data_IF_887029453406
#
_entry.id   IF_887029453406
#
_cell.length_a   1.000
_cell.length_b   1.000
_cell.length_c   1.000
_cell.angle_alpha   90.00
_cell.angle_beta   90.00
_cell.angle_gamma   90.00
#
_symmetry.space_group_name_H-M   'P 1'
#
loop_
_entity.id
_entity.type
_entity.pdbx_description
1 polymer ?
#
# COMPACT_ATOMS: atom_id res chain seq x y z
N UNK A 1 -52.22 -23.05 56.34
CA UNK A 1 -51.98 -22.72 57.52
C UNK A 1 -50.85 -21.31 57.04
N UNK A 2 -50.60 -20.21 57.47
CA UNK A 2 -50.24 -19.53 58.69
C UNK A 2 -48.92 -18.88 57.95
N UNK A 3 -49.32 -17.42 58.08
CA UNK A 3 -48.99 -16.43 58.96
C UNK A 3 -47.43 -16.27 59.05
N UNK A 4 -46.85 -15.24 58.78
CA UNK A 4 -46.26 -13.99 59.66
C UNK A 4 -46.26 -12.76 58.29
N UNK A 5 -46.63 -11.31 57.89
CA UNK A 5 -46.87 -10.59 59.47
C UNK A 5 -45.54 -9.55 59.62
N UNK A 6 -45.23 -8.73 59.25
CA UNK A 6 -45.86 -7.11 59.45
C UNK A 6 -45.03 -6.00 59.60
N UNK A 7 -44.90 -4.73 58.86
CA UNK A 7 -45.44 -3.42 59.34
C UNK A 7 -45.14 -2.13 58.56
N UNK A 8 -46.11 -1.61 57.71
CA UNK A 8 -46.78 0.04 58.19
C UNK A 8 -45.89 0.94 58.77
N UNK A 9 -45.84 2.04 58.11
CA UNK A 9 -46.83 2.91 57.71
C UNK A 9 -46.27 3.88 56.88
N UNK A 10 -47.39 4.92 56.17
CA UNK A 10 -48.81 5.54 56.40
C UNK A 10 -48.17 7.14 57.11
N UNK A 11 -48.33 7.91 56.22
CA UNK A 11 -49.39 9.70 56.41
C UNK A 11 -48.42 10.36 55.89
N UNK A 12 -49.34 11.45 55.32
CA UNK A 12 -50.65 11.98 54.73
C UNK A 12 -49.99 13.68 54.61
N UNK A 13 -51.19 14.26 53.38
CA UNK A 13 -51.30 15.74 53.28
C UNK A 13 -51.91 15.92 51.87
N UNK A 14 -53.33 15.96 51.54
CA UNK A 14 -54.09 15.90 50.39
C UNK A 14 -54.29 17.93 50.51
N UNK A 15 -55.34 18.63 50.44
CA UNK A 15 -56.03 17.86 48.19
C UNK A 15 -56.63 18.75 47.93
N UNK A 16 -57.38 18.90 46.64
CA UNK A 16 -58.24 20.13 45.88
C UNK A 16 -58.08 20.10 44.41
N UNK A 17 -59.15 19.50 43.95
CA UNK A 17 -60.20 20.24 42.40
C UNK A 17 -59.51 20.77 41.16
N UNK A 18 -60.00 19.85 40.58
CA UNK A 18 -61.16 20.58 39.25
C UNK A 18 -60.47 21.43 38.43
N UNK A 19 -60.59 21.16 36.92
CA UNK A 19 -61.27 21.79 35.88
C UNK A 19 -60.24 22.04 34.55
N UNK A 20 -60.97 21.18 33.66
CA UNK A 20 -60.30 21.03 32.24
C UNK A 20 -60.08 22.52 31.05
N UNK A 21 -59.85 23.01 29.99
CA UNK A 21 -59.83 21.91 29.65
C UNK A 21 -58.53 22.32 27.85
N UNK A 22 -59.07 21.35 26.70
CA UNK A 22 -58.83 21.44 25.07
C UNK A 22 -57.04 21.50 24.40
N UNK A 23 -56.88 20.21 23.86
CA UNK A 23 -56.04 20.21 22.64
C UNK A 23 -54.98 20.69 22.49
N UNK A 24 -53.90 19.99 21.83
CA UNK A 24 -53.41 19.67 20.92
C UNK A 24 -52.72 19.21 20.43
N UNK A 25 -52.28 18.23 19.71
CA UNK A 25 -51.87 16.85 18.94
C UNK A 25 -50.03 17.47 19.38
N UNK A 26 -49.73 16.29 19.71
CA UNK A 26 -47.94 16.09 20.13
C UNK A 26 -47.84 15.53 18.78
N UNK A 27 -46.18 15.91 18.26
CA UNK A 27 -46.25 15.57 16.30
C UNK A 27 -45.69 14.15 16.49
N UNK A 28 -46.22 13.30 15.72
CA UNK A 28 -45.16 12.18 15.12
C UNK A 28 -43.77 13.03 14.80
N UNK A 29 -42.94 12.15 16.14
CA UNK A 29 -41.24 11.65 15.30
C UNK A 29 -41.02 11.16 14.43
N UNK A 30 -40.83 11.77 13.21
CA UNK A 30 -40.32 11.43 11.97
C UNK A 30 -39.04 11.56 12.41
N UNK A 31 -38.26 10.79 13.24
CA UNK A 31 -36.77 11.14 13.29
C UNK A 31 -36.40 10.24 12.38
N UNK A 32 -36.42 10.42 10.41
CA UNK A 32 -35.42 9.74 9.75
C UNK A 32 -34.18 10.03 10.78
N UNK A 33 -33.65 9.01 10.90
CA UNK A 33 -32.00 8.95 11.42
C UNK A 33 -31.79 9.10 10.04
N UNK A 34 -30.66 10.50 9.97
CA UNK A 34 -30.04 10.43 8.76
C UNK A 34 -28.91 10.35 9.08
N UNK A 35 -28.52 9.05 8.59
CA UNK A 35 -27.17 8.28 9.21
C UNK A 35 -25.97 9.66 8.36
N UNK A 36 -25.40 9.99 9.59
CA UNK A 36 -24.68 10.62 9.47
C UNK A 36 -23.55 9.73 9.11
N UNK A 37 -22.84 10.13 7.55
CA UNK A 37 -21.66 9.46 6.53
C UNK A 37 -20.22 9.48 7.84
N UNK A 38 -20.10 7.91 7.96
CA UNK A 38 -19.12 7.86 8.87
C UNK A 38 -18.14 8.64 7.82
N UNK A 39 -17.15 9.36 9.00
CA UNK A 39 -15.81 9.67 8.99
C UNK A 39 -15.26 8.56 8.88
N UNK A 40 -14.60 7.91 7.31
CA UNK A 40 -13.25 7.45 7.16
C UNK A 40 -13.77 6.00 6.75
N UNK A 41 -15.44 6.01 6.30
CA UNK A 41 -15.56 5.11 5.70
C UNK A 41 -14.81 4.63 4.36
N UNK A 42 -15.14 3.46 4.09
CA UNK A 42 -13.83 2.67 2.55
C UNK A 42 -14.84 3.34 1.44
N UNK A 43 -13.23 3.80 0.59
CA UNK A 43 -14.41 4.24 -0.16
C UNK A 43 -14.65 3.78 -1.91
N UNK A 44 -16.14 3.39 -2.00
CA UNK A 44 -16.05 2.70 -2.67
C UNK A 44 -16.31 3.20 -4.21
N UNK A 45 -15.96 2.43 -5.09
CA UNK A 45 -15.80 2.71 -6.33
C UNK A 45 -16.71 1.89 -7.46
N UNK A 46 -17.43 2.20 -8.44
CA UNK A 46 -17.91 1.47 -9.00
C UNK A 46 -18.98 0.59 -8.53
N UNK A 47 -18.86 -0.83 -8.59
CA UNK A 47 -19.61 -1.33 -8.01
C UNK A 47 -18.44 -2.23 -6.74
N UNK A 48 -18.90 -2.12 -5.45
CA UNK A 48 -18.38 -2.19 -4.52
C UNK A 48 -17.70 -3.96 -3.92
N UNK A 49 -17.33 -3.93 -3.80
CA UNK A 49 -16.78 -5.44 -3.06
C UNK A 49 -17.66 -6.08 -1.80
N UNK A 50 -18.11 -7.35 -1.90
CA UNK A 50 -18.87 -8.06 -0.14
C UNK A 50 -18.09 -6.67 1.10
N UNK A 51 -18.95 -6.85 1.37
CA UNK A 51 -18.57 -5.84 3.08
C UNK A 51 -18.86 -7.30 3.99
N UNK A 52 -17.75 -7.40 5.01
CA UNK A 52 -17.32 -8.22 5.83
C UNK A 52 -16.28 -7.73 6.83
N UNK A 53 -16.52 -8.25 8.31
CA UNK A 53 -15.61 -7.71 9.24
C UNK A 53 -14.15 -8.46 8.74
N UNK A 54 -13.51 -8.15 8.50
CA UNK A 54 -11.62 -8.84 8.82
C UNK A 54 -11.20 -9.30 9.86
N UNK A 55 -10.82 -10.91 9.06
CA UNK A 55 -10.37 -11.87 9.71
C UNK A 55 -8.87 -11.98 10.04
N UNK A 56 -8.81 -12.46 11.21
CA UNK A 56 -7.54 -12.45 11.76
C UNK A 56 -6.38 -12.77 11.26
N UNK A 57 -5.19 -12.43 10.29
CA UNK A 57 -4.49 -13.49 9.79
C UNK A 57 -4.11 -15.37 10.09
N UNK A 58 -3.81 -16.04 9.62
CA UNK A 58 -3.17 -17.06 10.13
C UNK A 58 -1.91 -17.49 9.65
N UNK A 59 -1.32 -18.24 11.01
CA UNK A 59 0.38 -18.27 10.57
C UNK A 59 0.91 -18.18 11.89
N UNK A 60 2.32 -18.47 12.07
CA UNK A 60 3.04 -18.71 12.94
C UNK A 60 3.79 -17.13 12.89
N UNK A 61 3.76 -16.41 12.12
CA UNK A 61 4.58 -15.08 12.00
C UNK A 61 3.67 -14.08 11.41
N UNK A 62 2.39 -14.51 11.61
CA UNK A 62 1.37 -13.44 10.88
C UNK A 62 1.08 -11.95 11.50
N UNK A 63 1.64 -11.96 13.01
CA UNK A 63 2.05 -10.60 14.24
C UNK A 63 2.97 -9.55 13.47
N UNK A 64 4.40 -9.63 12.65
CA UNK A 64 5.04 -9.39 11.74
C UNK A 64 4.59 -8.44 10.82
N UNK A 65 3.06 -8.68 10.49
CA UNK A 65 2.92 -8.34 9.24
C UNK A 65 1.32 -7.39 9.63
N UNK A 66 1.58 -6.20 9.76
CA UNK A 66 0.24 -5.86 10.06
C UNK A 66 -0.83 -5.27 8.93
N UNK A 67 -1.72 -5.74 8.93
CA UNK A 67 -2.88 -5.31 7.63
C UNK A 67 -2.77 -4.02 7.27
N UNK A 68 -2.26 -3.08 7.56
CA UNK A 68 -1.63 -1.94 7.07
C UNK A 68 -0.51 -1.24 7.44
N UNK A 69 0.38 -0.87 6.45
CA UNK A 69 1.27 0.08 7.04
C UNK A 69 1.58 1.27 6.39
N UNK A 70 2.23 2.64 6.67
CA UNK A 70 2.08 3.80 6.21
C UNK A 70 3.13 4.70 7.26
N UNK A 71 4.15 5.32 6.12
CA UNK A 71 5.15 6.32 6.32
C UNK A 71 5.46 7.32 5.87
N UNK A 72 5.64 8.79 6.32
CA UNK A 72 5.73 9.38 5.35
C UNK A 72 7.34 10.50 6.30
N UNK A 73 7.90 11.12 5.32
CA UNK A 73 8.91 12.36 5.43
C UNK A 73 9.37 13.01 4.29
N UNK A 74 9.83 14.31 4.89
CA UNK A 74 10.71 15.46 3.59
C UNK A 74 12.11 15.53 4.12
N UNK A 75 12.51 15.52 2.84
CA UNK A 75 14.15 16.31 2.85
C UNK A 75 13.59 17.66 2.37
N UNK A 76 14.88 18.46 2.55
CA UNK A 76 14.26 20.14 1.58
C UNK A 76 13.91 20.17 0.37
N UNK A 77 14.77 19.10 -0.38
CA UNK A 77 13.82 18.55 -2.34
C UNK A 77 13.01 17.66 -2.63
N UNK A 78 12.47 17.25 -1.25
CA UNK A 78 11.44 16.10 -1.72
C UNK A 78 11.17 15.77 -0.23
N UNK A 79 9.59 14.74 -0.56
CA UNK A 79 8.43 14.25 0.32
C UNK A 79 8.28 13.37 -0.48
N UNK A 80 8.27 12.34 0.94
CA UNK A 80 8.10 10.75 0.57
C UNK A 80 6.67 10.39 1.26
N UNK A 81 5.74 9.93 0.55
CA UNK A 81 4.41 9.01 1.29
C UNK A 81 4.97 7.58 0.92
N UNK A 82 4.59 6.75 1.82
CA UNK A 82 4.12 5.29 1.03
C UNK A 82 2.73 4.46 2.18
N UNK A 83 2.09 3.78 1.29
CA UNK A 83 1.04 2.88 2.03
C UNK A 83 1.42 1.33 1.79
N UNK A 84 0.97 0.49 2.37
CA UNK A 84 0.63 -1.06 1.70
C UNK A 84 -0.78 -1.43 2.51
N UNK A 85 -1.67 -1.75 2.19
CA UNK A 85 -3.38 -2.35 3.04
C UNK A 85 -3.25 -3.74 2.49
N UNK A 86 -3.89 -4.76 3.15
CA UNK A 86 -4.03 -5.84 3.11
C UNK A 86 -5.45 -5.97 1.98
N UNK A 87 -5.84 -6.40 0.77
CA UNK A 87 -6.20 -6.88 0.42
C UNK A 87 -7.42 -7.26 0.57
N UNK A 88 -9.19 -7.33 0.17
CA UNK A 88 -10.32 -7.98 0.67
C UNK A 88 -9.99 -9.13 1.00
N UNK A 89 -9.54 -9.86 -0.40
CA UNK A 89 -9.29 -11.38 -0.49
C UNK A 89 -8.24 -11.96 0.40
N UNK A 90 -7.20 -11.61 0.60
CA UNK A 90 -6.94 -11.65 2.11
C UNK A 90 -6.86 -11.78 3.34
N UNK A 91 -7.78 -10.63 3.77
CA UNK A 91 -8.77 -10.41 4.59
C UNK A 91 -9.44 -11.45 4.25
N UNK A 92 -10.50 -11.52 3.78
CA UNK A 92 -11.35 -13.10 3.56
C UNK A 92 -10.61 -14.41 3.90
N UNK A 93 -9.90 -14.68 3.64
CA UNK A 93 -8.87 -15.97 3.17
C UNK A 93 -8.14 -15.68 4.78
N UNK A 94 -7.96 -15.22 5.65
CA UNK A 94 -7.23 -15.23 6.74
C UNK A 94 -5.18 -15.19 6.12
N UNK A 95 -4.90 -14.97 5.16
CA UNK A 95 -3.74 -15.03 4.68
C UNK A 95 -3.02 -13.38 4.82
N UNK A 96 -1.85 -13.38 5.58
CA UNK A 96 -1.10 -11.87 5.80
C UNK A 96 -0.95 -10.90 4.54
N UNK A 97 -0.89 -9.84 4.32
CA UNK A 97 -0.28 -9.29 3.67
C UNK A 97 0.89 -9.74 3.23
N UNK A 98 0.52 -9.91 1.63
CA UNK A 98 1.35 -10.31 0.91
C UNK A 98 3.12 -9.38 0.34
N UNK A 99 2.11 -7.83 0.19
CA UNK A 99 3.59 -6.69 -0.47
C UNK A 99 3.81 -6.57 0.82
N UNK A 100 5.28 -5.53 0.08
CA UNK A 100 6.06 -5.06 1.33
C UNK A 100 6.38 -3.86 0.59
N UNK A 101 6.73 -2.19 1.50
CA UNK A 101 7.44 -1.40 0.80
C UNK A 101 8.72 -0.71 2.04
N UNK A 102 9.42 0.15 1.35
CA UNK A 102 10.70 0.31 2.17
C UNK A 102 11.38 1.54 1.66
N UNK A 103 11.45 2.44 2.73
CA UNK A 103 12.16 3.53 1.85
C UNK A 103 13.05 4.35 2.86
N UNK A 104 14.28 4.77 3.03
CA UNK A 104 15.29 5.39 3.35
C UNK A 104 16.10 6.45 2.71
N UNK A 105 16.00 7.07 3.98
CA UNK A 105 17.30 8.50 3.28
C UNK A 105 18.85 7.99 3.71
N UNK A 106 19.57 8.12 2.73
CA UNK A 106 21.43 7.95 2.69
C UNK A 106 22.03 9.16 3.00
N UNK A 107 22.54 9.60 4.17
CA UNK A 107 22.29 10.87 5.20
C UNK A 107 23.77 11.66 4.16
N UNK A 108 24.66 10.88 3.50
CA UNK A 108 25.84 10.94 3.02
C UNK A 108 25.29 11.87 1.48
N UNK A 109 24.50 11.47 1.36
CA UNK A 109 24.06 12.19 -0.11
C UNK A 109 22.60 12.77 -0.30
N UNK A 110 22.23 12.59 0.78
CA UNK A 110 20.59 12.80 0.60
C UNK A 110 19.70 12.11 -0.65
N UNK A 111 20.31 11.05 -1.34
CA UNK A 111 19.62 10.00 -1.82
C UNK A 111 18.32 9.42 -1.02
N UNK A 112 17.43 9.41 -1.81
CA UNK A 112 16.07 8.40 -1.02
C UNK A 112 16.50 7.23 -1.69
N UNK A 113 16.37 5.77 -0.76
CA UNK A 113 16.28 4.62 -1.66
C UNK A 113 15.20 3.89 -1.19
N UNK A 114 14.47 3.51 -2.01
CA UNK A 114 13.06 2.86 -1.90
C UNK A 114 13.32 1.42 -2.54
N UNK A 115 12.10 0.32 -1.74
CA UNK A 115 11.70 -0.65 -2.54
C UNK A 115 10.51 -1.31 -2.54
N UNK A 116 9.74 -1.90 -3.43
CA UNK A 116 8.31 -2.19 -3.14
C UNK A 116 8.48 -3.52 -3.93
N UNK A 117 7.83 -4.48 -3.40
CA UNK A 117 7.42 -5.96 -3.56
C UNK A 117 5.96 -6.73 -3.07
N UNK A 118 5.56 -7.15 -4.21
CA UNK A 118 4.24 -8.41 -4.03
C UNK A 118 4.87 -9.69 -3.85
N UNK A 119 4.47 -10.69 -3.23
CA UNK A 119 4.83 -11.97 -2.57
C UNK A 119 3.77 -12.60 -3.69
N UNK A 120 4.24 -13.57 -4.56
CA UNK A 120 3.55 -14.52 -5.03
C UNK A 120 2.75 -15.02 -4.85
N UNK A 121 1.05 -15.34 -4.82
CA UNK A 121 0.22 -15.78 -4.49
C UNK A 121 0.42 -17.53 -4.53
N UNK A 122 1.23 -18.30 -5.61
CA UNK A 122 1.60 -19.27 -5.89
C UNK A 122 3.14 -19.60 -4.58
N UNK A 123 3.26 -18.52 -3.75
CA UNK A 123 4.39 -18.70 -2.90
C UNK A 123 3.97 -18.65 -1.45
N UNK A 124 4.10 -20.05 -0.79
CA UNK A 124 3.26 -20.84 0.52
C UNK A 124 3.67 -19.37 2.00
N UNK A 125 4.73 -18.98 1.51
CA UNK A 125 4.72 -17.84 2.55
C UNK A 125 5.56 -16.09 1.93
N UNK A 126 5.00 -15.93 1.04
CA UNK A 126 5.08 -14.88 0.19
C UNK A 126 5.15 -14.08 0.59
N UNK A 127 4.96 -13.14 2.01
CA UNK A 127 4.62 -12.36 2.62
C UNK A 127 6.33 -12.04 3.07
N UNK A 128 6.99 -13.19 3.38
CA UNK A 128 8.12 -13.15 4.29
C UNK A 128 9.25 -12.94 2.78
N UNK A 129 9.11 -13.36 1.70
CA UNK A 129 9.70 -13.11 0.13
C UNK A 129 9.82 -11.23 0.46
N UNK A 130 8.54 -11.01 -0.02
CA UNK A 130 8.52 -9.50 0.14
C UNK A 130 8.96 -8.58 0.71
N UNK A 131 9.00 -9.10 2.21
CA UNK A 131 9.49 -8.18 3.12
C UNK A 131 11.64 -8.57 3.33
N UNK A 132 11.77 -9.46 3.01
CA UNK A 132 13.00 -9.69 3.08
C UNK A 132 13.73 -9.14 1.97
N UNK A 133 12.96 -9.17 0.68
CA UNK A 133 13.49 -8.40 -0.66
C UNK A 133 13.77 -6.92 -0.43
N UNK A 134 12.63 -6.43 0.09
CA UNK A 134 12.60 -4.83 -0.11
C UNK A 134 13.75 -4.57 1.10
N UNK A 135 13.49 -5.43 2.26
CA UNK A 135 14.71 -4.41 3.35
C UNK A 135 16.08 -4.99 2.88
N UNK A 136 16.45 -6.16 2.31
CA UNK A 136 18.17 -6.42 1.85
C UNK A 136 18.11 -5.57 0.74
N UNK A 137 16.85 -4.98 -0.16
CA UNK A 137 17.70 -4.25 -1.31
C UNK A 137 17.77 -2.88 -0.63
N UNK A 138 17.03 -2.63 0.42
CA UNK A 138 17.04 -0.73 1.01
C UNK A 138 18.67 -1.04 1.85
N UNK A 139 18.88 -2.04 2.70
CA UNK A 139 20.20 -2.01 3.16
C UNK A 139 21.40 -2.38 2.43
N UNK A 140 21.31 -2.95 1.22
CA UNK A 140 22.38 -3.03 0.21
C UNK A 140 22.54 -1.44 -0.46
N UNK A 141 21.66 -0.72 -1.19
CA UNK A 141 21.60 0.22 -1.91
C UNK A 141 22.64 1.17 -0.76
N UNK A 142 21.62 1.34 0.62
CA UNK A 142 22.46 2.44 1.97
C UNK A 142 24.03 2.12 1.77
N UNK A 143 24.60 0.54 1.94
CA UNK A 143 25.71 0.20 2.09
C UNK A 143 26.94 0.22 1.17
N UNK A 144 25.98 0.19 0.06
CA UNK A 144 26.45 0.98 -1.57
C UNK A 144 26.66 2.35 -2.00
N UNK A 145 26.19 2.99 -1.37
CA UNK A 145 25.95 4.34 -1.71
C UNK A 145 26.97 4.91 -0.50
N UNK A 146 26.96 4.07 0.90
CA UNK A 146 28.38 4.83 2.33
C UNK A 146 29.90 4.82 1.29
N UNK A 147 29.99 3.17 0.35
CA UNK A 147 31.14 2.99 -0.43
C UNK A 147 31.42 3.61 -1.63
N UNK A 148 30.46 4.21 -2.55
CA UNK A 148 30.60 5.21 -3.61
C UNK A 148 29.06 5.93 -3.70
N UNK A 149 29.01 7.20 -3.37
CA UNK A 149 28.20 8.00 -4.07
C UNK A 149 27.47 7.90 -4.81
N UNK A 150 27.70 7.59 -6.00
CA UNK A 150 27.77 7.75 -7.37
C UNK A 150 26.65 6.00 -8.14
N UNK A 151 26.64 5.00 -6.96
CA UNK A 151 26.63 3.81 -7.04
C UNK A 151 24.88 3.54 -7.62
N UNK A 152 25.03 2.92 -8.59
CA UNK A 152 23.90 2.16 -9.47
C UNK A 152 23.49 1.14 -10.43
N UNK A 153 24.65 -0.07 -9.45
CA UNK A 153 24.23 -1.26 -10.47
C UNK A 153 23.18 -2.31 -9.70
N UNK A 154 22.17 -2.25 -10.42
CA UNK A 154 20.89 -2.73 -10.09
C UNK A 154 21.00 -4.33 -10.46
N UNK A 155 22.07 -4.81 -11.38
CA UNK A 155 22.28 -5.99 -11.87
C UNK A 155 22.70 -7.10 -10.56
N UNK A 156 23.39 -6.22 -9.96
CA UNK A 156 24.49 -6.51 -8.50
C UNK A 156 22.83 -7.11 -7.35
N UNK A 157 22.76 -5.71 -7.22
CA UNK A 157 21.03 -5.31 -6.60
C UNK A 157 20.22 -6.53 -6.60
N UNK A 158 20.35 -6.92 -7.84
CA UNK A 158 18.55 -7.83 -8.03
C UNK A 158 19.49 -10.10 -7.34
N UNK A 159 20.68 -9.46 -7.91
CA UNK A 159 21.00 -11.07 -7.90
C UNK A 159 21.35 -11.17 -6.11
N UNK A 160 22.11 -10.07 -5.85
CA UNK A 160 21.72 -9.88 -4.23
C UNK A 160 20.84 -10.15 -3.35
N UNK A 161 19.73 -9.55 -3.95
CA UNK A 161 17.78 -9.96 -3.07
C UNK A 161 17.98 -11.54 -3.47
N UNK A 162 18.16 -12.20 -4.83
CA UNK A 162 17.88 -13.41 -5.17
C UNK A 162 18.73 -14.08 -3.97
N UNK A 163 19.64 -14.19 -3.74
CA UNK A 163 21.38 -14.51 -2.98
C UNK A 163 20.24 -14.75 -1.50
N UNK A 164 19.71 -13.56 -1.08
CA UNK A 164 19.58 -13.50 0.55
C UNK A 164 17.96 -14.49 0.47
N UNK A 165 16.98 -14.48 -0.57
CA UNK A 165 16.03 -15.68 -0.95
C UNK A 165 16.34 -16.47 -0.59
N UNK A 166 17.66 -17.24 -1.28
CA UNK A 166 18.35 -18.33 -1.23
C UNK A 166 18.62 -18.70 0.33
N UNK A 167 19.51 -18.01 0.55
CA UNK A 167 19.76 -18.00 2.19
C UNK A 167 18.90 -18.08 3.06
N UNK A 168 17.82 -17.73 2.92
CA UNK A 168 16.85 -17.69 3.98
C UNK A 168 15.53 -19.14 3.72
N UNK A 169 15.76 -19.48 2.65
CA UNK A 169 15.53 -20.73 2.40
C UNK A 169 16.11 -22.33 2.47
N UNK A 170 17.73 -22.09 2.08
CA UNK A 170 18.68 -22.99 3.27
C UNK A 170 18.37 -22.97 4.38
N UNK A 171 18.48 -22.21 5.50
CA UNK A 171 18.17 -21.75 6.99
C UNK A 171 17.05 -22.27 7.48
N UNK A 172 15.89 -22.52 6.00
CA UNK A 172 14.13 -23.12 6.27
C UNK A 172 14.47 -24.54 6.00
N UNK A 173 14.94 -25.04 5.17
CA UNK A 173 14.76 -26.27 4.14
C UNK A 173 15.87 -27.41 5.10
N UNK A 174 16.93 -26.29 5.72
CA UNK A 174 18.19 -27.26 6.74
C UNK A 174 19.04 -27.46 5.28
N UNK A 175 18.78 -27.43 3.79
CA UNK A 175 19.80 -27.30 2.83
C UNK A 175 20.51 -27.19 2.51
N UNK A 176 21.85 -26.92 1.86
CA UNK A 176 22.92 -25.74 1.65
C UNK A 176 22.70 -25.30 0.22
N UNK A 177 22.05 -25.72 -1.50
CA UNK A 177 21.90 -25.70 -2.04
C UNK A 177 20.29 -25.47 -2.58
N UNK A 178 19.71 -24.79 -2.14
CA UNK A 178 18.11 -24.90 -2.65
C UNK A 178 18.05 -24.47 -3.93
N UNK A 179 17.22 -25.47 -4.77
CA UNK A 179 17.02 -25.33 -6.24
C UNK A 179 15.77 -23.96 -6.13
N UNK A 180 16.25 -23.17 -7.61
CA UNK A 180 15.43 -21.84 -7.89
C UNK A 180 14.05 -22.01 -7.75
N UNK A 181 13.13 -23.76 -8.10
CA UNK A 181 11.97 -23.92 -7.44
C UNK A 181 11.57 -24.00 -6.08
N UNK A 182 12.24 -24.35 -5.23
CA UNK A 182 11.97 -24.79 -3.64
C UNK A 182 12.34 -23.42 -3.09
N UNK A 183 13.14 -22.34 -3.38
CA UNK A 183 12.77 -21.10 -2.61
C UNK A 183 11.75 -20.40 -3.58
N UNK A 184 11.15 -20.36 -4.99
CA UNK A 184 10.16 -19.86 -5.61
C UNK A 184 8.68 -20.65 -4.68
N UNK A 185 8.57 -21.73 -4.82
CA UNK A 185 7.66 -22.31 -4.04
C UNK A 185 7.02 -21.71 -2.29
N UNK A 186 8.19 -20.83 -1.42
CA UNK A 186 8.64 -20.60 -0.31
C UNK A 186 8.09 -18.90 -0.55
N UNK A 187 8.93 -18.29 -1.17
CA UNK A 187 9.32 -16.68 -1.03
C UNK A 187 9.22 -16.14 -2.53
N UNK A 188 8.74 -16.56 -3.30
CA UNK A 188 8.38 -15.80 -4.95
C UNK A 188 7.83 -14.67 -5.01
N UNK A 189 8.49 -13.28 -5.17
CA UNK A 189 7.68 -12.20 -4.99
C UNK A 189 8.72 -11.38 -6.32
N UNK A 190 7.64 -10.37 -6.50
CA UNK A 190 8.06 -9.10 -7.08
C UNK A 190 9.26 -8.08 -6.70
N UNK A 191 10.24 -7.39 -7.42
CA UNK A 191 10.66 -6.32 -6.22
C UNK A 191 10.64 -4.93 -7.68
N UNK A 192 10.42 -3.84 -7.38
CA UNK A 192 10.52 -2.40 -7.94
C UNK A 192 11.27 -1.74 -7.02
N UNK A 193 12.44 -1.63 -7.40
CA UNK A 193 13.45 -0.77 -6.12
C UNK A 193 14.20 0.49 -6.58
N UNK A 194 14.78 1.49 -6.48
CA UNK A 194 15.40 2.41 -6.73
C UNK A 194 15.57 3.51 -6.03
N UNK A 195 16.53 4.65 -6.76
CA UNK A 195 17.00 5.71 -6.08
C UNK A 195 16.72 6.97 -6.38
N UNK A 196 16.43 8.12 -5.65
CA UNK A 196 16.27 9.53 -5.87
C UNK A 196 17.29 10.72 -5.26
N UNK A 197 18.07 10.60 -6.26
CA UNK A 197 19.03 11.50 -6.19
C UNK A 197 18.14 13.54 -6.19
N UNK A 198 19.09 14.06 -5.41
CA UNK A 198 18.81 15.31 -5.34
C UNK A 198 19.50 15.68 -6.67
N UNK A 199 19.12 16.77 -7.41
CA UNK A 199 19.45 17.44 -8.60
C UNK A 199 19.22 18.78 -8.84
N UNK A 200 20.12 20.16 -9.14
CA UNK A 200 19.54 21.43 -9.11
C UNK A 200 17.89 21.89 -10.00
N UNK A 201 18.15 20.69 -11.19
CA UNK A 201 16.80 20.69 -11.93
C UNK A 201 15.33 20.29 -11.68
N UNK A 202 15.77 19.70 -10.33
CA UNK A 202 14.20 18.29 -9.53
C UNK A 202 15.63 17.52 -9.97
N UNK A 203 14.49 16.61 -8.76
CA UNK A 203 15.25 14.92 -8.37
C UNK A 203 15.57 14.30 -9.44
N UNK A 204 16.45 13.69 -9.59
CA UNK A 204 16.62 12.37 -10.75
C UNK A 204 16.43 10.85 -10.20
N UNK A 205 15.45 10.21 -10.68
CA UNK A 205 14.92 9.45 -10.17
C UNK A 205 15.29 7.73 -11.40
N UNK A 206 15.98 6.52 -10.59
CA UNK A 206 16.23 5.52 -11.08
C UNK A 206 15.92 4.50 -10.73
N UNK A 207 15.22 3.58 -11.84
CA UNK A 207 14.21 2.64 -11.03
C UNK A 207 14.54 1.49 -11.78
N UNK A 208 14.45 -0.02 -11.23
CA UNK A 208 14.31 -0.91 -12.19
C UNK A 208 13.44 -2.16 -11.63
N UNK A 209 13.34 -2.96 -12.10
CA UNK A 209 11.91 -3.72 -12.12
C UNK A 209 12.22 -5.24 -12.13
N UNK A 210 12.01 -6.11 -11.32
CA UNK A 210 11.78 -7.67 -11.70
C UNK A 210 10.20 -8.03 -11.30
N UNK A 211 8.95 -8.82 -11.89
CA UNK A 211 8.05 -9.30 -11.82
C UNK A 211 7.16 -7.97 -12.71
N UNK A 212 6.18 -7.66 -12.17
CA UNK A 212 5.00 -6.96 -12.33
C UNK A 212 4.54 -5.82 -11.99
N UNK A 213 4.94 -5.93 -10.61
CA UNK A 213 4.37 -4.30 -9.97
C UNK A 213 5.63 -3.09 -10.93
N UNK A 214 5.11 -2.05 -10.85
CA UNK A 214 5.12 -0.91 -11.53
C UNK A 214 5.38 0.44 -11.22
N UNK A 215 5.89 1.26 -12.02
CA UNK A 215 6.16 2.88 -11.62
C UNK A 215 5.54 3.75 -12.94
N UNK A 216 5.11 5.07 -12.06
CA UNK A 216 4.58 5.61 -12.98
C UNK A 216 4.86 7.41 -12.90
N UNK A 217 4.82 7.99 -13.57
CA UNK A 217 4.75 9.56 -13.17
C UNK A 217 3.39 10.03 -13.61
N UNK A 218 3.57 10.95 -12.64
CA UNK A 218 1.81 11.51 -12.15
C UNK A 218 2.33 12.59 -12.58
N UNK A 219 1.72 13.64 -13.66
CA UNK A 219 1.83 14.71 -13.64
C UNK A 219 0.91 15.28 -13.35
N UNK A 220 0.97 16.28 -12.30
CA UNK A 220 -0.42 17.61 -11.34
C UNK A 220 -1.06 18.35 -11.96
N UNK A 221 -0.09 18.64 -13.27
CA UNK A 221 -0.52 19.64 -14.07
C UNK A 221 -2.21 19.22 -14.61
N UNK A 222 -2.10 18.18 -15.52
CA UNK A 222 -3.34 17.94 -15.99
C UNK A 222 -3.61 16.59 -15.56
N UNK A 223 -3.42 16.04 -14.84
CA UNK A 223 -3.77 14.58 -14.10
C UNK A 223 -3.26 13.44 -14.75
N UNK A 224 -2.06 13.11 -16.06
CA UNK A 224 -2.18 12.75 -16.80
C UNK A 224 -0.68 11.15 -15.63
N UNK A 225 -1.08 10.07 -16.28
CA UNK A 225 0.07 9.03 -15.57
C UNK A 225 0.91 8.39 -16.96
N UNK A 226 1.98 8.28 -16.51
CA UNK A 226 2.84 7.71 -17.60
C UNK A 226 3.82 6.75 -16.98
N UNK A 227 3.95 5.57 -17.67
CA UNK A 227 4.10 4.24 -17.41
C UNK A 227 5.78 4.07 -17.42
N UNK A 228 6.54 3.98 -16.28
CA UNK A 228 8.03 3.95 -16.58
C UNK A 228 8.67 2.72 -17.18
N UNK A 229 7.95 1.93 -17.24
CA UNK A 229 8.67 0.56 -17.94
C UNK A 229 6.99 0.04 -19.09
N UNK A 230 7.58 -0.14 -19.83
CA UNK A 230 6.73 -0.30 -21.13
C UNK A 230 5.87 -1.62 -21.01
N UNK A 231 4.38 -0.97 -21.25
CA UNK A 231 3.95 -3.21 -21.43
C UNK A 231 4.66 -3.15 -22.80
N UNK A 232 4.72 -4.25 -23.04
CA UNK A 232 5.21 -5.31 -24.54
C UNK A 232 3.88 -4.97 -25.29
N UNK A 233 4.07 -3.85 -26.07
CA UNK A 233 3.43 -3.56 -27.53
C UNK A 233 4.31 -3.77 -28.18
N UNK A 234 4.00 -4.96 -28.34
CA UNK A 234 4.52 -5.98 -30.04
C UNK A 234 3.39 -6.23 -30.11
N UNK A 235 2.40 -5.25 -30.86
CA UNK A 235 1.49 -5.66 -31.39
C UNK A 235 1.31 -5.75 -32.87
N UNK A 236 1.69 -7.19 -32.82
CA UNK A 236 2.25 -7.86 -34.10
C UNK A 236 1.74 -9.61 -33.83
N UNK A 237 1.53 -10.40 -32.65
CA UNK A 237 1.46 -11.57 -32.72
C UNK A 237 0.21 -11.78 -30.79
N UNK A 238 -0.99 -12.56 -31.63
CA UNK A 238 -2.11 -12.15 -30.00
C UNK A 238 -1.54 -13.30 -29.04
N UNK A 239 -0.79 -13.03 -28.37
CA UNK A 239 -0.14 -14.11 -27.34
C UNK A 239 0.48 -12.95 -26.63
N UNK A 240 -0.70 -11.84 -25.67
CA UNK A 240 0.46 -11.63 -23.87
C UNK A 240 1.24 -12.15 -23.77
N UNK A 241 2.57 -12.17 -23.48
CA UNK A 241 3.62 -13.05 -22.36
C UNK A 241 3.10 -12.58 -21.06
N UNK A 242 2.34 -13.32 -20.49
CA UNK A 242 1.70 -13.00 -18.90
C UNK A 242 2.20 -13.80 -18.02
N UNK A 243 3.48 -13.99 -18.38
CA UNK A 243 4.97 -14.79 -17.92
C UNK A 243 5.73 -13.86 -17.25
N UNK A 244 5.30 -13.11 -16.13
CA UNK A 244 6.47 -12.48 -15.60
C UNK A 244 7.37 -13.10 -14.85
N UNK A 245 8.56 -12.88 -14.72
CA UNK A 245 9.31 -13.74 -13.63
C UNK A 245 9.70 -13.27 -12.39
N UNK A 246 9.37 -13.75 -11.53
CA UNK A 246 9.41 -13.05 -10.03
C UNK A 246 11.08 -13.39 -9.63
N UNK A 247 11.15 -13.04 -8.71
CA UNK A 247 12.48 -13.38 -7.50
C UNK A 247 11.83 -14.66 -7.30
N UNK A 248 12.60 -15.59 -7.15
CA UNK A 248 14.49 -15.85 -7.19
C UNK A 248 14.78 -15.27 -8.82
N UNK A 249 14.28 -16.03 -9.68
CA UNK A 249 14.83 -15.94 -10.69
C UNK A 249 15.00 -14.67 -11.56
N UNK A 250 16.29 -14.36 -11.60
CA UNK A 250 17.08 -12.60 -11.96
C UNK A 250 17.17 -12.55 -13.39
N UNK A 251 16.81 -12.30 -14.34
CA UNK A 251 17.28 -11.72 -15.69
C UNK A 251 18.95 -11.62 -16.11
N UNK A 252 19.67 -11.37 -17.20
CA UNK A 252 21.15 -11.27 -17.54
C UNK A 252 21.10 -9.59 -16.72
N UNK A 253 20.03 -8.80 -17.64
CA UNK A 253 19.89 -7.71 -17.05
C UNK A 253 18.53 -7.04 -16.61
N UNK A 254 18.55 -6.24 -15.74
CA UNK A 254 17.27 -5.86 -14.66
C UNK A 254 17.00 -4.66 -16.03
N UNK A 255 15.64 -4.67 -16.30
CA UNK A 255 14.97 -3.08 -17.04
C UNK A 255 15.23 -2.31 -15.91
N UNK A 256 15.81 -1.05 -16.36
CA UNK A 256 15.84 0.28 -15.83
C UNK A 256 15.53 1.53 -16.19
N UNK A 257 15.11 2.43 -15.83
CA UNK A 257 14.53 3.36 -16.27
C UNK A 257 14.93 4.77 -15.54
N UNK A 258 15.74 5.81 -16.31
CA UNK A 258 16.06 7.29 -15.58
C UNK A 258 15.03 7.92 -15.91
N UNK A 259 14.86 8.94 -14.96
CA UNK A 259 13.57 10.34 -15.21
C UNK A 259 14.14 11.10 -14.64
N UNK A 260 14.12 12.16 -15.23
CA UNK A 260 14.30 13.60 -14.07
C UNK A 260 12.82 14.71 -13.66
N UNK A 261 12.30 14.34 -12.80
CA UNK A 261 11.37 15.11 -11.87
C UNK A 261 11.11 16.23 -12.05
N UNK A 262 10.15 16.73 -13.08
CA UNK A 262 9.43 17.95 -13.15
C UNK A 262 9.24 18.14 -11.38
N UNK A 263 9.18 19.83 -11.56
CA UNK A 263 7.89 20.62 -9.92
C UNK A 263 6.73 19.71 -10.04
N UNK A 264 6.16 19.55 -11.15
CA UNK A 264 4.57 19.08 -11.09
C UNK A 264 4.18 17.41 -11.12
N UNK A 265 5.58 17.42 -11.67
CA UNK A 265 5.34 15.57 -11.36
C UNK A 265 5.72 14.52 -9.87
N UNK A 266 4.94 13.45 -9.91
CA UNK A 266 5.25 12.48 -8.81
C UNK A 266 5.44 11.33 -9.34
N UNK A 267 6.66 10.77 -9.05
CA UNK A 267 6.99 9.60 -8.92
C UNK A 267 5.95 8.36 -7.84
N UNK A 268 5.56 7.26 -8.66
CA UNK A 268 4.83 6.34 -7.98
C UNK A 268 5.27 4.99 -8.06
N UNK A 269 5.62 4.25 -7.11
CA UNK A 269 6.15 3.09 -7.23
C UNK A 269 4.85 2.03 -6.76
N UNK A 270 4.54 0.97 -7.28
CA UNK A 270 3.13 0.22 -6.82
C UNK A 270 3.22 -1.29 -7.31
N UNK A 271 2.26 -1.46 -6.42
CA UNK A 271 2.28 -3.33 -6.83
C UNK A 271 0.82 -3.29 -8.00
N UNK A 272 1.24 -4.82 -8.78
CA UNK A 272 -0.21 -5.00 -9.57
C UNK A 272 -1.33 -4.65 -8.82
N UNK A 273 -2.02 -4.69 -7.42
CA UNK A 273 -3.28 -4.34 -6.73
C UNK A 273 -3.38 -2.89 -6.94
N UNK A 274 -2.17 -1.90 -6.78
CA UNK A 274 -2.34 -0.61 -7.69
C UNK A 274 -2.21 -0.38 -9.42
N UNK A 275 -1.42 -0.76 -9.75
CA UNK A 275 -1.38 -0.89 -11.26
C UNK A 275 -2.67 -1.46 -12.44
N UNK A 276 -3.06 -2.56 -11.63
CA UNK A 276 -3.84 -3.05 -12.35
C UNK A 276 -5.49 -1.85 -12.50
N UNK A 277 -5.79 -2.18 -11.57
CA UNK A 277 -7.13 -1.21 -11.14
C UNK A 277 -6.72 0.30 -11.64
N UNK A 278 -5.42 0.97 -11.96
CA UNK A 278 -5.34 2.20 -12.92
C UNK A 278 -4.92 2.37 -14.05
N UNK A 279 -5.21 0.92 -14.95
CA UNK A 279 -5.16 1.10 -15.88
C UNK A 279 -3.92 2.00 -16.86
N UNK A 280 -4.69 2.54 -17.82
CA UNK A 280 -4.26 3.57 -18.85
C UNK A 280 -4.37 5.34 -17.62
N UNK A 281 -4.67 5.18 -16.32
CA UNK A 281 -5.02 5.97 -15.37
C UNK A 281 -5.98 6.85 -15.81
N UNK A 282 -6.31 6.93 -16.73
CA UNK A 282 -7.71 7.45 -17.60
C UNK A 282 -9.28 7.49 -17.36
N UNK A 283 -9.26 6.41 -16.01
CA UNK A 283 -10.31 5.51 -15.43
C UNK A 283 -10.67 6.40 -13.89
N UNK A 284 -11.79 5.71 -13.02
CA UNK A 284 -12.14 6.22 -11.83
C UNK A 284 -11.08 6.51 -10.57
N UNK A 285 -10.11 5.80 -10.73
CA UNK A 285 -9.34 5.12 -10.16
C UNK A 285 -7.81 5.97 -10.18
N UNK A 286 -7.50 6.25 -11.69
CA UNK A 286 -6.59 7.24 -11.87
C UNK A 286 -7.51 8.97 -11.69
N UNK A 287 -8.57 9.50 -12.03
CA UNK A 287 -8.86 10.16 -10.94
C UNK A 287 -8.97 10.54 -9.78
N UNK A 288 -9.72 9.28 -8.94
CA UNK A 288 -9.56 9.54 -7.38
C UNK A 288 -7.77 9.75 -6.76
N UNK A 289 -6.84 9.07 -7.86
CA UNK A 289 -5.21 9.28 -7.37
C UNK A 289 -4.76 10.77 -7.69
N UNK A 290 -5.64 11.08 -8.86
CA UNK A 290 -4.73 12.17 -9.34
C UNK A 290 -5.04 13.40 -8.51
N UNK A 291 -6.61 13.23 -8.18
CA UNK A 291 -6.69 14.51 -6.97
C UNK A 291 -6.23 14.36 -5.65
N UNK A 292 -6.14 12.72 -4.89
CA UNK A 292 -5.61 13.05 -3.73
C UNK A 292 -4.16 13.39 -3.51
N UNK A 293 -2.72 12.57 -4.89
CA UNK A 293 -1.62 13.18 -4.78
C UNK A 293 -1.16 14.07 -5.27
N UNK A 294 -2.13 15.11 -5.45
CA UNK A 294 -2.07 16.82 -6.53
C UNK A 294 -1.47 17.53 -5.23
N UNK A 295 -1.34 17.30 -4.17
CA UNK A 295 -0.43 17.62 -3.01
C UNK A 295 0.01 16.29 -1.85
N UNK A 296 0.93 15.67 -1.81
CA UNK A 296 1.81 15.03 -0.27
C UNK A 296 0.44 14.78 0.95
N UNK A 297 -0.40 13.57 0.68
CA UNK A 297 -1.31 13.47 1.35
C UNK A 297 -0.51 12.99 2.71
N UNK A 298 -1.39 12.91 4.29
CA UNK A 298 -0.98 12.50 5.51
C UNK A 298 -0.68 10.77 4.83
N UNK A 299 0.10 10.37 5.22
CA UNK A 299 0.51 8.72 5.32
C UNK A 299 -0.88 8.12 5.45
N UNK A 300 -1.71 8.10 6.62
CA UNK A 300 -2.35 7.38 6.67
C UNK A 300 -3.49 7.75 5.96
N UNK A 301 -4.14 8.86 5.42
CA UNK A 301 -4.92 9.45 4.51
C UNK A 301 -4.94 8.81 2.88
N UNK A 302 -3.13 8.34 2.74
CA UNK A 302 -2.80 7.58 1.63
C UNK A 302 -3.06 6.02 2.18
N UNK A 303 -3.15 5.58 2.84
CA UNK A 303 -3.40 4.43 3.03
C UNK A 303 -5.28 4.03 3.17
N UNK A 304 -5.90 5.66 3.59
CA UNK A 304 -7.05 5.27 3.38
C UNK A 304 -7.73 5.23 1.91
N UNK A 305 -6.97 5.81 1.00
CA UNK A 305 -7.35 6.00 0.01
C UNK A 305 -7.11 4.58 -1.14
N UNK A 306 -6.01 4.10 -0.40
CA UNK A 306 -5.22 3.06 -1.20
C UNK A 306 -6.40 1.73 -0.64
N UNK A 307 -7.03 1.89 0.37
CA UNK A 307 -7.82 1.02 0.76
C UNK A 307 -9.76 0.95 0.16
N UNK A 308 -9.24 1.43 -1.16
CA UNK A 308 -10.61 1.70 -1.56
C UNK A 308 -11.72 0.29 -2.27
N UNK A 309 -12.56 0.33 -2.08
CA UNK A 309 -12.87 -0.92 -2.63
C UNK A 309 -13.81 -0.94 -3.71
N UNK A 310 -13.28 -1.71 -5.16
CA UNK A 310 -14.11 -2.22 -6.10
C UNK A 310 -14.10 -2.97 -6.83
N UNK A 311 -14.67 -4.07 -7.29
CA UNK A 311 -15.51 -5.45 -7.79
C UNK A 311 -14.29 -5.70 -8.38
N UNK A 312 -13.92 -7.14 -8.26
CA UNK A 312 -12.85 -8.17 -8.72
C UNK A 312 -11.21 -7.60 -8.08
N UNK A 313 -11.20 -6.26 -8.11
CA UNK A 313 -9.53 -5.71 -7.26
C UNK A 313 -9.65 -5.81 -6.13
N UNK A 314 -9.64 -7.09 -5.48
CA UNK A 314 -9.69 -7.41 -4.32
C UNK A 314 -8.27 -7.66 -3.47
N UNK A 315 -6.92 -7.54 -4.83
CA UNK A 315 -5.98 -7.95 -3.84
C UNK A 315 -5.09 -7.00 -3.04
N UNK A 316 -4.13 -7.20 -2.26
CA UNK A 316 -2.98 -6.25 -1.49
C UNK A 316 -2.84 -4.68 -2.30
N UNK A 317 -2.74 -3.77 -1.74
CA UNK A 317 -2.40 -2.63 -2.24
C UNK A 317 -0.85 -1.45 -1.95
N UNK A 318 0.08 -1.58 -2.77
CA UNK A 318 1.25 -1.00 -2.18
C UNK A 318 1.26 -0.03 -3.08
N UNK A 319 1.56 1.41 -2.70
CA UNK A 319 1.65 2.65 -3.03
C UNK A 319 3.13 3.47 -2.32
N UNK A 320 4.21 3.90 -2.84
CA UNK A 320 5.16 4.73 -2.49
C UNK A 320 4.83 5.87 -3.56
N UNK A 321 5.03 6.97 -3.09
CA UNK A 321 5.13 8.10 -3.85
C UNK A 321 6.41 9.78 -4.00
N UNK A 322 6.76 9.95 -4.56
CA UNK A 322 7.94 11.20 -4.39
C UNK A 322 7.56 12.00 -4.85
N UNK A 323 7.52 13.33 -4.61
CA UNK A 323 6.89 14.54 -4.79
C UNK A 323 8.45 15.26 -4.69
N UNK A 324 9.22 16.11 -5.61
CA UNK A 324 9.79 17.28 -5.40
C UNK A 324 8.83 18.48 -4.67
N UNK A 325 10.17 18.59 -3.48
CA UNK A 325 9.58 20.00 -2.88
C UNK A 325 10.64 21.91 -2.97
N UNK A 326 9.87 22.45 -3.53
CA UNK A 326 10.44 23.97 -3.33
C UNK A 326 11.20 23.98 -2.02
N UNK A 327 12.87 24.41 -2.28
CA UNK A 327 13.14 24.47 -1.01
C UNK A 327 12.74 25.97 -0.43
N UNK A 328 11.96 27.09 -1.11
CA UNK A 328 11.59 27.98 -0.71
C UNK A 328 10.04 28.12 0.26
N UNK A 329 9.08 26.96 -0.35
CA UNK A 329 7.66 27.12 -0.25
C UNK A 329 7.49 26.82 1.41
N UNK A 330 6.62 26.79 1.75
CA UNK A 330 5.80 27.13 3.49
C UNK A 330 6.27 25.59 3.69
N UNK A 331 7.02 25.78 5.18
CA UNK A 331 7.23 24.56 5.83
C UNK A 331 5.84 23.50 6.38
#
# INVERSE_FOLDING_TARGET
MSLLRRHKSAEDGGPVENGDPVEHGDPVENGADVAVPEPWGQIEIDEAGPVFEARPPAGPDCFDFPDTECDGWSTTGTTVRYASVRGARHRYHREPRQDSVRAALHAGSDTIVFAVADGVSSASIAHRGAHEACGVAVGRMLDCLTADPHWADFDDLARYCAGSLRGLTSRRLREAHPTPSQIAALYATTLVAGLVWPHADGPVVEVFRIGDSGAWILDRADGRYYSLFEAEADGHSGVVSTAVTPLPLVPERVEAVKWQLARSQVLLVGTDGFGLPLGDGDGMIGALFAHHLAAPPAPSWLAHVLDFSRATFDDDRTLLAVWPRDPQGPQ
#
